data_IF_320346401970
#
_entry.id   IF_320346401970
#
_cell.length_a   1.000
_cell.length_b   1.000
_cell.length_c   1.000
_cell.angle_alpha   90.00
_cell.angle_beta   90.00
_cell.angle_gamma   90.00
#
_symmetry.space_group_name_H-M   'P 1'
#
loop_
_entity.id
_entity.type
_entity.pdbx_description
1 polymer ?
#
# COMPACT_ATOMS: atom_id res chain seq x y z
N UNK A 1 17.73 7.84 12.36
CA UNK A 1 17.08 7.35 13.18
C UNK A 1 15.95 7.02 12.39
N UNK A 2 15.43 6.10 11.89
CA UNK A 2 14.03 5.94 11.56
C UNK A 2 12.80 6.17 11.99
N UNK A 3 12.36 7.20 11.73
CA UNK A 3 10.83 7.68 11.79
C UNK A 3 9.76 6.72 11.98
N UNK A 4 8.93 6.14 12.60
CA UNK A 4 7.83 5.52 12.73
C UNK A 4 6.59 6.14 11.90
N UNK A 5 5.60 5.62 11.34
CA UNK A 5 4.92 6.17 10.49
C UNK A 5 3.62 5.23 10.81
N UNK A 6 2.45 6.33 11.00
CA UNK A 6 0.91 5.63 11.29
C UNK A 6 -0.09 6.33 10.14
N UNK A 7 -0.47 5.08 9.36
CA UNK A 7 -1.55 5.02 7.99
C UNK A 7 -2.83 5.27 8.17
N UNK A 8 -3.31 6.02 7.80
CA UNK A 8 -4.86 5.54 7.65
C UNK A 8 -5.47 5.51 6.48
N UNK A 9 -6.24 4.04 6.13
CA UNK A 9 -6.65 4.06 4.91
C UNK A 9 -8.26 3.61 5.11
N UNK A 10 -8.89 3.96 4.24
CA UNK A 10 -10.35 3.63 4.22
C UNK A 10 -10.98 2.58 2.90
N UNK A 11 -12.19 2.17 2.74
CA UNK A 11 -12.58 1.35 1.71
C UNK A 11 -13.48 2.12 1.01
N UNK A 12 -13.98 3.15 1.15
CA UNK A 12 -14.81 3.81 0.38
C UNK A 12 -14.44 5.15 -0.76
N UNK A 13 -14.43 3.96 -1.98
CA UNK A 13 -14.25 4.49 -3.44
C UNK A 13 -14.69 5.41 -3.51
N UNK A 14 -15.82 6.23 -3.24
CA UNK A 14 -16.39 7.36 -3.51
C UNK A 14 -15.47 9.16 -3.13
N UNK A 15 -15.14 8.52 -2.17
CA UNK A 15 -14.25 9.35 -0.65
C UNK A 15 -13.15 8.43 -0.76
N UNK A 16 -12.24 8.46 -1.13
CA UNK A 16 -10.97 7.24 -1.03
C UNK A 16 -10.05 8.13 -0.28
N UNK A 17 -9.57 7.30 0.99
CA UNK A 17 -8.58 8.37 1.95
C UNK A 17 -7.38 7.25 2.28
N UNK A 18 -6.15 8.09 2.00
CA UNK A 18 -5.04 7.49 2.38
C UNK A 18 -4.09 8.61 2.65
N UNK A 19 -3.86 8.72 4.40
CA UNK A 19 -3.19 9.64 5.14
C UNK A 19 -1.90 9.45 5.90
N UNK A 20 -1.28 9.98 5.83
CA UNK A 20 0.65 9.35 6.23
C UNK A 20 1.08 10.20 7.65
N UNK A 21 0.77 9.67 8.57
CA UNK A 21 1.27 10.24 9.88
C UNK A 21 2.44 10.39 10.41
N UNK A 22 3.33 10.96 11.39
CA UNK A 22 4.25 10.34 12.13
C UNK A 22 3.70 9.36 13.31
N UNK A 23 3.98 8.52 13.89
CA UNK A 23 3.47 7.45 14.74
C UNK A 23 3.68 8.18 15.76
N UNK A 24 2.24 8.51 16.91
CA UNK A 24 2.99 8.61 18.27
C UNK A 24 4.11 8.84 18.68
N UNK A 25 4.21 8.98 20.00
CA UNK A 25 6.01 9.14 20.93
C UNK A 25 5.74 7.22 21.67
N UNK A 26 4.69 7.30 22.12
CA UNK A 26 4.86 5.90 22.23
C UNK A 26 4.24 4.57 21.86
N UNK A 27 4.32 4.53 20.05
CA UNK A 27 4.41 4.12 19.47
C UNK A 27 2.85 3.23 19.16
N UNK A 28 1.91 3.62 19.82
CA UNK A 28 0.76 3.16 20.02
C UNK A 28 -0.61 3.18 19.27
N UNK A 29 -1.48 2.90 18.84
CA UNK A 29 -2.61 3.16 17.74
C UNK A 29 -3.35 4.60 18.43
N UNK A 30 -4.09 5.45 18.05
CA UNK A 30 -4.59 6.66 18.65
C UNK A 30 -6.24 6.41 19.40
N UNK A 31 -6.25 6.39 20.76
CA UNK A 31 -7.57 6.04 20.90
C UNK A 31 -8.54 7.44 21.37
N UNK A 32 -9.53 7.05 20.78
CA UNK A 32 -10.53 8.23 20.60
C UNK A 32 -10.85 8.28 22.27
N UNK A 33 -11.04 9.81 22.56
CA UNK A 33 -11.41 10.33 23.96
C UNK A 33 -12.53 10.10 23.74
N UNK A 34 -13.37 9.92 25.03
CA UNK A 34 -15.17 9.77 25.13
C UNK A 34 -15.40 9.80 24.19
N UNK A 35 -15.40 9.14 23.00
CA UNK A 35 -16.32 8.97 21.83
C UNK A 35 -16.50 7.75 21.53
N UNK A 36 -18.31 7.56 21.95
CA UNK A 36 -18.65 6.11 22.50
C UNK A 36 -19.24 5.36 21.39
N UNK A 37 -19.13 6.47 19.89
CA UNK A 37 -19.41 6.29 18.61
C UNK A 37 -18.32 5.66 17.58
N UNK A 38 -17.07 5.73 18.13
CA UNK A 38 -15.93 4.98 17.24
C UNK A 38 -15.93 4.03 18.06
N UNK A 39 -15.62 2.37 17.64
CA UNK A 39 -15.54 1.23 17.84
C UNK A 39 -14.00 0.79 17.22
N UNK A 40 -12.85 0.29 18.11
CA UNK A 40 -11.42 -0.22 17.85
C UNK A 40 -11.54 -1.68 18.09
N UNK A 41 -10.70 -1.84 17.40
CA UNK A 41 -9.78 -3.22 17.98
C UNK A 41 -8.65 -2.86 18.82
N UNK A 42 -8.20 -3.97 19.43
CA UNK A 42 -7.08 -3.15 20.95
C UNK A 42 -6.01 -3.73 20.49
N UNK A 43 -5.19 -3.77 19.40
CA UNK A 43 -3.69 -4.16 19.10
C UNK A 43 -2.55 -2.83 19.94
N UNK A 44 -1.90 -4.02 20.37
CA UNK A 44 -1.06 -3.50 21.15
C UNK A 44 0.34 -3.53 20.64
N UNK A 45 1.12 -2.31 20.43
CA UNK A 45 2.46 -2.11 20.13
C UNK A 45 3.44 -2.39 20.87
N UNK A 46 3.90 -3.78 20.69
CA UNK A 46 4.54 -3.85 22.31
C UNK A 46 6.55 -4.12 21.59
N UNK A 47 6.64 -3.98 20.31
CA UNK A 47 7.94 -4.34 19.91
C UNK A 47 8.04 -4.10 18.13
N UNK A 48 9.04 -3.88 17.55
CA UNK A 48 8.81 -3.31 16.35
C UNK A 48 8.51 -4.16 14.95
N UNK A 49 7.80 -3.58 14.07
CA UNK A 49 7.19 -4.04 13.17
C UNK A 49 5.88 -3.05 12.57
N UNK A 50 5.11 -3.93 11.83
CA UNK A 50 3.88 -3.52 11.11
C UNK A 50 3.30 -3.65 11.57
N UNK A 51 1.95 -3.64 12.31
CA UNK A 51 0.27 -3.75 12.60
C UNK A 51 -1.02 -2.61 12.41
N UNK A 52 -1.67 -3.75 12.62
CA UNK A 52 -3.45 -3.00 12.23
C UNK A 52 -4.10 -2.92 13.32
N UNK A 53 -4.76 -1.73 13.10
CA UNK A 53 -5.74 -1.51 13.89
C UNK A 53 -7.05 -1.06 13.44
N UNK A 54 -8.52 -1.75 13.69
CA UNK A 54 -9.45 -1.29 13.10
C UNK A 54 -10.23 -0.29 13.28
N UNK A 55 -10.82 0.98 13.11
CA UNK A 55 -11.69 1.45 13.41
C UNK A 55 -13.17 1.71 12.79
N UNK A 56 -14.17 1.74 13.43
CA UNK A 56 -15.40 1.92 12.72
C UNK A 56 -16.38 2.44 13.51
N UNK A 57 -17.70 3.19 12.82
CA UNK A 57 -18.47 3.90 13.62
C UNK A 57 -19.83 3.62 12.61
N UNK A 58 -20.99 3.65 13.20
CA UNK A 58 -22.24 3.61 12.42
C UNK A 58 -22.75 5.67 12.01
N UNK A 59 -22.20 6.08 12.53
CA UNK A 59 -22.74 7.55 13.06
C UNK A 59 -21.35 8.75 11.99
N UNK A 60 -20.03 8.30 11.74
CA UNK A 60 -19.15 9.15 11.80
C UNK A 60 -18.68 8.92 9.95
N UNK A 61 -17.92 9.50 9.81
CA UNK A 61 -17.65 8.83 8.28
C UNK A 61 -16.01 8.64 8.59
N UNK A 62 -15.37 8.08 8.07
CA UNK A 62 -13.85 7.71 8.11
C UNK A 62 -13.17 8.96 7.56
N UNK A 63 -13.44 10.34 7.29
CA UNK A 63 -12.66 11.52 7.52
C UNK A 63 -13.24 12.31 8.99
N UNK A 64 -14.10 12.09 9.46
CA UNK A 64 -14.48 12.45 10.56
C UNK A 64 -13.68 11.16 11.66
N UNK A 65 -14.08 10.11 11.90
CA UNK A 65 -12.95 9.05 12.30
C UNK A 65 -11.43 10.01 12.50
N UNK A 66 -10.98 9.98 11.38
CA UNK A 66 -9.24 10.35 11.38
C UNK A 66 -9.09 11.94 12.06
N UNK A 67 -10.34 12.72 11.92
CA UNK A 67 -9.87 13.75 12.44
C UNK A 67 -10.26 13.89 14.15
N UNK A 68 -10.69 13.04 14.72
CA UNK A 68 -10.72 12.73 15.82
C UNK A 68 -9.75 12.20 16.86
N UNK A 69 -9.31 11.15 16.02
CA UNK A 69 -8.25 10.41 16.25
C UNK A 69 -6.65 10.90 16.09
N UNK A 70 -6.64 12.18 15.04
CA UNK A 70 -5.31 12.83 15.00
C UNK A 70 -5.57 14.63 15.33
N UNK A 71 -6.41 15.24 16.39
CA UNK A 71 -6.68 16.48 16.68
C UNK A 71 -5.13 16.93 16.27
N UNK A 72 -5.15 18.26 15.57
CA UNK A 72 -3.53 18.97 15.64
C UNK A 72 -2.65 18.33 15.22
N UNK A 73 -2.46 17.24 14.48
CA UNK A 73 -2.01 16.67 13.67
C UNK A 73 -1.86 16.98 12.05
N UNK A 74 -0.69 17.16 11.97
CA UNK A 74 -0.66 17.30 10.01
C UNK A 74 -0.08 16.10 9.54
N UNK A 75 -0.92 15.43 8.51
CA UNK A 75 -0.61 14.35 7.35
C UNK A 75 1.05 15.17 7.16
N UNK A 76 1.94 14.05 6.76
CA UNK A 76 3.51 13.84 6.22
C UNK A 76 3.19 13.48 5.10
N UNK A 77 2.07 13.49 3.98
CA UNK A 77 2.46 12.21 2.80
C UNK A 77 3.40 12.20 2.11
N UNK A 78 3.54 13.92 1.63
CA UNK A 78 4.42 14.42 0.82
C UNK A 78 5.88 14.05 1.19
N UNK A 79 6.48 14.45 2.33
CA UNK A 79 7.95 14.39 3.61
C UNK A 79 8.04 12.87 4.11
N UNK A 80 6.84 12.10 3.80
CA UNK A 80 6.78 10.46 3.79
C UNK A 80 8.03 9.86 3.87
N UNK A 81 8.80 10.48 2.81
CA UNK A 81 10.12 10.04 2.16
C UNK A 81 11.59 9.91 3.34
N UNK A 82 11.24 11.61 3.85
CA UNK A 82 12.43 12.32 4.53
C UNK A 82 12.51 11.15 6.06
N UNK A 83 13.57 11.16 6.36
CA UNK A 83 14.28 10.21 7.11
C UNK A 83 13.94 8.52 7.54
N UNK A 84 13.04 8.15 6.65
CA UNK A 84 12.44 6.83 6.15
C UNK A 84 13.28 5.47 6.72
N UNK A 85 14.38 5.38 5.03
CA UNK A 85 15.26 4.29 5.28
C UNK A 85 16.61 5.13 4.99
N UNK A 86 16.82 6.10 4.31
CA UNK A 86 17.88 6.44 3.64
C UNK A 86 18.14 7.72 4.80
N UNK A 87 19.31 8.15 5.07
CA UNK A 87 20.17 9.22 5.76
C UNK A 87 19.95 10.27 5.00
N UNK A 88 20.06 11.88 5.30
CA UNK A 88 19.77 12.93 4.64
C UNK A 88 21.46 12.72 3.70
N UNK A 89 22.62 12.45 5.15
CA UNK A 89 23.75 12.44 4.32
C UNK A 89 24.34 11.62 3.22
N UNK A 90 23.68 10.39 3.46
CA UNK A 90 24.08 9.68 1.97
C UNK A 90 23.14 9.76 1.15
N UNK A 91 21.95 10.52 1.16
CA UNK A 91 21.40 10.83 -0.38
C UNK A 91 22.31 11.99 -0.67
N UNK A 92 22.52 12.94 0.18
CA UNK A 92 23.42 14.08 -0.24
C UNK A 92 24.78 13.92 -1.28
N UNK A 93 25.16 12.52 -0.47
CA UNK A 93 26.93 12.03 -1.10
C UNK A 93 26.42 11.72 -2.39
N UNK A 94 25.33 10.41 -2.55
CA UNK A 94 24.54 10.13 -4.09
C UNK A 94 24.66 11.28 -5.30
N UNK A 95 23.76 12.05 -4.30
CA UNK A 95 23.06 13.39 -5.19
C UNK A 95 24.50 14.01 -6.04
N UNK A 96 25.24 14.28 -4.85
CA UNK A 96 26.64 14.82 -5.64
C UNK A 96 27.77 14.00 -6.75
N UNK A 97 27.57 12.63 -6.01
CA UNK A 97 27.94 11.61 -7.94
C UNK A 97 27.53 11.93 -8.95
N UNK A 98 26.27 11.62 -8.84
CA UNK A 98 25.75 11.70 -9.99
C UNK A 98 25.40 13.28 -10.52
N UNK A 99 25.78 14.48 -9.72
CA UNK A 99 26.29 15.93 -10.35
C UNK A 99 27.27 15.46 -10.95
N UNK A 100 28.67 14.81 -10.23
CA UNK A 100 30.00 15.08 -10.95
C UNK A 100 29.73 14.46 -12.03
N UNK A 101 29.33 13.05 -12.44
CA UNK A 101 29.16 12.34 -13.84
C UNK A 101 28.41 13.27 -14.76
N UNK A 102 27.65 13.65 -14.41
CA UNK A 102 26.65 14.69 -15.48
C UNK A 102 27.51 15.85 -15.40
N UNK A 103 28.38 16.09 -15.52
CA UNK A 103 29.48 17.56 -15.34
C UNK A 103 30.96 17.10 -16.19
N UNK A 104 31.15 16.10 -15.84
CA UNK A 104 31.99 15.54 -16.69
C UNK A 104 31.83 15.17 -18.26
N UNK A 105 30.07 14.12 -17.97
CA UNK A 105 30.13 14.44 -19.23
C UNK A 105 29.69 15.60 -20.03
N UNK A 106 29.84 17.00 -20.28
CA UNK A 106 29.80 17.80 -20.71
C UNK A 106 28.33 17.94 -21.47
N UNK A 107 27.52 17.49 -21.42
CA UNK A 107 26.03 17.36 -21.88
C UNK A 107 25.03 16.69 -20.80
N UNK A 108 23.74 17.91 -21.10
CA UNK A 108 22.45 17.46 -20.24
C UNK A 108 22.11 15.84 -20.68
N UNK A 109 22.85 14.84 -20.74
CA UNK A 109 22.32 13.52 -21.07
C UNK A 109 22.29 12.78 -19.85
N UNK A 110 21.55 12.08 -19.69
CA UNK A 110 20.70 11.02 -18.66
C UNK A 110 22.12 10.09 -18.06
N UNK A 111 23.02 10.13 -16.53
CA UNK A 111 23.45 9.32 -16.33
C UNK A 111 23.19 7.86 -16.11
N UNK A 112 23.95 6.78 -16.57
CA UNK A 112 22.94 5.66 -16.56
C UNK A 112 23.43 4.97 -14.89
N UNK A 113 22.37 4.14 -14.26
CA UNK A 113 22.51 4.03 -13.16
C UNK A 113 23.68 3.03 -12.94
N UNK A 114 23.88 2.18 -13.91
CA UNK A 114 25.11 1.23 -13.87
C UNK A 114 26.93 1.54 -13.95
N UNK A 115 26.65 3.14 -14.37
CA UNK A 115 27.54 3.59 -14.11
C UNK A 115 28.29 4.82 -12.91
N UNK A 116 27.54 4.33 -11.55
CA UNK A 116 27.26 4.85 -10.41
C UNK A 116 27.86 4.01 -9.37
N UNK A 117 28.59 4.11 -8.08
CA UNK A 117 29.18 3.83 -7.14
C UNK A 117 27.74 3.35 -6.35
N UNK A 118 27.31 1.52 -6.64
CA UNK A 118 26.26 1.32 -5.77
C UNK A 118 26.68 1.48 -3.70
N UNK A 119 27.47 1.82 -3.87
CA UNK A 119 28.02 1.83 -2.10
C UNK A 119 27.79 3.15 -1.87
N UNK A 120 28.04 4.24 -2.61
CA UNK A 120 27.36 5.15 -2.40
C UNK A 120 25.93 5.34 -2.52
N UNK A 121 25.46 5.08 -3.73
CA UNK A 121 24.04 5.51 -4.58
C UNK A 121 22.98 3.78 -4.55
N UNK A 122 22.89 3.41 -3.30
CA UNK A 122 22.04 2.26 -3.03
C UNK A 122 20.83 2.21 -3.86
N UNK A 123 20.16 1.84 -4.44
CA UNK A 123 18.73 1.63 -5.02
C UNK A 123 17.61 2.44 -4.11
N UNK A 124 17.26 2.43 -2.71
CA UNK A 124 17.02 2.63 -1.72
C UNK A 124 17.09 4.48 -2.03
N UNK A 125 18.02 4.69 -2.03
CA UNK A 125 18.47 5.94 -1.89
C UNK A 125 18.35 7.30 -3.07
N UNK A 126 18.47 5.83 -4.31
CA UNK A 126 18.01 6.87 -5.78
C UNK A 126 16.80 6.77 -5.51
N UNK A 127 15.91 6.26 -5.19
CA UNK A 127 14.44 6.55 -4.75
C UNK A 127 13.93 7.34 -3.61
N UNK A 128 14.70 7.65 -2.78
CA UNK A 128 14.45 8.78 -2.08
C UNK A 128 14.81 10.24 -2.18
N UNK A 129 15.92 10.25 -3.02
CA UNK A 129 15.97 11.44 -4.09
C UNK A 129 14.73 11.95 -4.82
N UNK A 130 14.85 10.54 -5.99
CA UNK A 130 13.17 10.43 -6.58
C UNK A 130 11.92 11.33 -6.03
N UNK A 131 11.80 10.61 -5.02
CA UNK A 131 10.75 11.31 -3.66
C UNK A 131 10.87 13.12 -3.51
N UNK A 132 12.22 13.07 -3.55
CA UNK A 132 12.31 14.33 -2.82
C UNK A 132 12.23 15.37 -4.41
N UNK A 133 12.13 14.79 -5.43
CA UNK A 133 12.10 15.81 -6.63
C UNK A 133 13.27 16.26 -6.67
N UNK A 134 14.58 15.18 -6.36
CA UNK A 134 15.99 15.91 -6.76
C UNK A 134 16.47 15.20 -7.89
N UNK A 135 15.82 13.83 -8.37
CA UNK A 135 15.83 13.26 -9.42
C UNK A 135 15.36 12.77 -10.67
N UNK A 136 15.24 12.95 -11.64
CA UNK A 136 13.66 12.09 -12.50
C UNK A 136 14.28 11.09 -12.87
N UNK A 137 13.68 10.09 -13.19
CA UNK A 137 13.98 8.74 -12.69
C UNK A 137 13.53 8.31 -14.80
N UNK A 138 14.35 7.81 -15.42
CA UNK A 138 13.85 7.12 -17.08
C UNK A 138 14.58 5.95 -16.83
N UNK A 139 13.82 5.12 -18.20
CA UNK A 139 14.99 3.95 -18.22
C UNK A 139 13.84 3.19 -18.39
N UNK A 140 13.96 1.50 -18.64
CA UNK A 140 13.10 0.53 -18.88
C UNK A 140 12.48 0.35 -17.65
N UNK A 141 13.38 0.43 -16.54
CA UNK A 141 12.60 0.08 -14.57
C UNK A 141 12.95 1.02 -13.82
N UNK A 142 12.20 2.34 -14.62
CA UNK A 142 11.79 3.50 -13.99
C UNK A 142 9.97 3.49 -12.76
N UNK A 143 9.48 2.16 -13.10
CA UNK A 143 7.94 2.06 -12.22
C UNK A 143 8.61 2.14 -10.80
N UNK A 144 9.59 2.47 -9.87
CA UNK A 144 9.57 2.86 -8.60
C UNK A 144 9.45 3.84 -8.41
N UNK A 145 9.66 4.92 -9.29
CA UNK A 145 10.07 6.33 -9.09
C UNK A 145 8.61 6.76 -9.10
N UNK A 146 8.13 8.26 -8.49
CA UNK A 146 7.41 9.28 -8.97
C UNK A 146 7.37 9.75 -10.49
N UNK A 147 6.54 10.22 -11.12
CA UNK A 147 6.71 10.91 -11.92
C UNK A 147 7.34 12.31 -11.68
N UNK A 148 8.39 12.90 -12.11
CA UNK A 148 8.70 13.91 -11.38
C UNK A 148 8.51 15.21 -12.61
N UNK A 149 8.69 16.48 -12.64
CA UNK A 149 8.57 17.29 -13.86
C UNK A 149 9.51 18.68 -13.03
N UNK A 150 10.54 18.28 -13.35
CA UNK A 150 11.50 19.72 -13.29
C UNK A 150 12.58 19.52 -12.18
N UNK A 151 12.91 18.38 -11.85
CA UNK A 151 14.16 17.70 -11.84
C UNK A 151 15.45 18.39 -12.66
N UNK A 152 16.80 18.66 -12.63
CA UNK A 152 17.40 18.82 -13.15
C UNK A 152 18.54 17.95 -13.51
N UNK A 153 18.65 16.93 -12.55
CA UNK A 153 19.02 15.27 -12.73
C UNK A 153 18.12 14.57 -13.19
N UNK A 154 18.77 13.87 -14.33
CA UNK A 154 18.05 12.90 -15.32
C UNK A 154 19.12 11.73 -14.81
N UNK A 155 18.19 10.48 -14.35
CA UNK A 155 19.07 9.08 -14.27
C UNK A 155 18.68 8.21 -14.95
N UNK A 156 19.07 7.35 -16.27
CA UNK A 156 18.44 6.07 -16.43
C UNK A 156 19.13 5.18 -15.57
N UNK A 157 17.41 4.42 -15.41
CA UNK A 157 17.41 3.22 -14.86
C UNK A 157 17.58 1.86 -15.72
N UNK A 158 18.81 1.64 -16.30
CA UNK A 158 19.20 1.01 -17.04
C UNK A 158 19.33 -0.63 -16.75
N UNK A 159 19.44 -1.07 -15.65
CA UNK A 159 19.34 -2.66 -15.13
C UNK A 159 17.97 -2.05 -13.64
N UNK A 160 17.37 -3.79 -13.88
CA UNK A 160 17.05 -3.18 -12.10
C UNK A 160 17.49 -3.81 -11.17
N UNK A 161 16.19 -2.86 -9.70
CA UNK A 161 16.44 -3.22 -8.98
C UNK A 161 16.00 -4.50 -8.21
N UNK A 162 16.53 -4.63 -6.95
CA UNK A 162 16.05 -5.92 -6.02
C UNK A 162 15.32 -5.39 -5.17
N UNK A 163 14.03 -6.15 -5.12
CA UNK A 163 13.46 -6.00 -3.85
C UNK A 163 13.61 -5.86 -2.50
N UNK A 164 14.61 -6.29 -2.12
CA UNK A 164 15.38 -6.22 -0.40
C UNK A 164 15.86 -4.98 -0.62
N UNK A 165 16.73 -4.15 -1.62
CA UNK A 165 17.29 -3.45 -1.46
C UNK A 165 16.48 -1.52 -1.65
N UNK A 166 14.98 -1.74 -1.76
CA UNK A 166 13.91 -1.15 -1.99
C UNK A 166 13.05 -0.60 -1.01
N UNK A 167 12.43 -2.06 -0.20
CA UNK A 167 11.32 -1.90 0.78
C UNK A 167 12.31 -2.06 1.80
N UNK A 168 11.36 -1.13 3.30
CA UNK A 168 11.63 -1.54 4.18
C UNK A 168 12.53 -2.24 5.19
N UNK A 169 13.86 -2.51 5.60
CA UNK A 169 14.16 -4.11 6.10
C UNK A 169 14.39 -5.33 5.10
N UNK A 170 14.29 -4.43 3.72
CA UNK A 170 14.36 -6.14 2.60
C UNK A 170 12.66 -6.88 3.10
N UNK A 171 11.98 -6.35 3.94
CA UNK A 171 10.46 -6.94 3.91
C UNK A 171 9.43 -6.76 3.20
N UNK A 172 8.65 -7.60 3.25
CA UNK A 172 7.23 -7.66 2.41
C UNK A 172 6.33 -8.33 3.04
N UNK A 173 4.30 -8.05 3.08
CA UNK A 173 3.82 -8.78 3.51
C UNK A 173 2.65 -9.82 2.28
N UNK A 174 3.15 -10.69 2.01
CA UNK A 174 2.36 -11.53 1.18
C UNK A 174 1.24 -12.03 0.85
N UNK A 175 0.49 -11.67 0.39
CA UNK A 175 -0.96 -12.35 -0.12
C UNK A 175 -1.59 -13.98 0.75
N UNK A 176 -2.09 -14.15 1.48
CA UNK A 176 -2.28 -15.50 1.82
C UNK A 176 -2.93 -16.98 1.00
N UNK A 177 -3.64 -16.08 -0.19
CA UNK A 177 -4.59 -16.49 -1.04
C UNK A 177 -4.44 -16.06 -2.24
N UNK A 178 -4.61 -16.64 -3.33
CA UNK A 178 -5.27 -15.88 -4.70
C UNK A 178 -4.24 -16.33 -6.14
N UNK A 179 -4.67 -16.23 -7.43
CA UNK A 179 -3.84 -16.65 -8.48
C UNK A 179 -2.84 -15.26 -8.94
N UNK A 180 -3.00 -14.07 -8.11
CA UNK A 180 -2.11 -13.23 -8.91
C UNK A 180 -1.27 -13.18 -6.48
N UNK A 181 0.08 -13.34 -7.12
CA UNK A 181 1.03 -13.28 -5.75
C UNK A 181 0.92 -11.38 -5.71
N UNK A 182 0.14 -10.90 -5.02
CA UNK A 182 0.70 -9.86 -4.28
C UNK A 182 1.25 -9.50 -3.27
N UNK A 183 2.18 -8.37 -2.48
CA UNK A 183 2.40 -8.03 -1.54
C UNK A 183 2.57 -6.75 -1.17
N UNK A 184 2.14 -6.86 0.19
CA UNK A 184 1.87 -4.98 1.16
C UNK A 184 3.05 -4.75 1.12
N UNK A 185 4.02 -3.67 0.81
CA UNK A 185 5.32 -2.99 1.29
C UNK A 185 5.28 -1.94 2.40
N UNK A 186 6.37 -1.75 2.97
CA UNK A 186 6.56 -0.28 3.01
C UNK A 186 7.55 0.35 2.58
N UNK A 187 7.67 1.24 1.76
CA UNK A 187 8.23 2.07 0.53
C UNK A 187 8.45 3.82 0.38
N UNK A 188 9.60 4.30 1.11
CA UNK A 188 9.12 5.36 1.11
C UNK A 188 8.55 6.51 2.45
N UNK A 189 8.30 5.76 3.23
CA UNK A 189 7.07 6.21 3.94
C UNK A 189 5.91 5.90 3.68
N UNK A 190 5.42 5.06 2.60
CA UNK A 190 4.23 4.60 2.51
C UNK A 190 4.05 3.24 2.47
N UNK A 191 2.67 3.15 2.78
CA UNK A 191 2.55 1.60 2.42
C UNK A 191 1.82 1.47 0.81
N UNK A 192 2.36 0.31 0.37
CA UNK A 192 2.08 0.27 -1.19
C UNK A 192 1.62 -1.25 -1.65
N UNK A 193 1.14 -1.49 -2.39
CA UNK A 193 0.65 -3.13 -3.11
C UNK A 193 1.76 -3.48 -4.13
N UNK A 194 2.99 -4.45 -4.06
CA UNK A 194 3.09 -4.71 -5.30
C UNK A 194 2.49 -5.86 -6.03
N UNK A 195 2.23 -5.95 -7.09
CA UNK A 195 1.66 -7.67 -7.48
C UNK A 195 2.99 -8.04 -8.55
N UNK A 196 3.31 -9.40 -8.89
CA UNK A 196 4.04 -10.16 -9.14
C UNK A 196 3.54 -10.29 -10.64
N UNK A 197 4.52 -10.05 -11.74
CA UNK A 197 3.73 -10.36 -13.18
C UNK A 197 4.34 -11.45 -13.99
N UNK A 198 5.59 -11.84 -14.22
CA UNK A 198 5.88 -12.97 -14.71
C UNK A 198 7.64 -12.88 -14.12
N UNK A 199 8.61 -14.27 -13.86
CA UNK A 199 9.83 -14.48 -13.77
C UNK A 199 10.68 -13.97 -12.68
N UNK A 200 10.06 -13.85 -11.69
CA UNK A 200 10.19 -13.04 -10.00
C UNK A 200 9.80 -10.93 -10.23
N UNK A 201 9.37 -10.72 -11.72
CA UNK A 201 9.55 -9.17 -11.98
C UNK A 201 7.81 -9.40 -11.24
N UNK A 202 7.92 -7.91 -10.05
CA UNK A 202 6.80 -7.50 -9.35
C UNK A 202 6.82 -5.83 -10.09
N UNK A 203 5.59 -5.42 -9.93
CA UNK A 203 5.21 -4.22 -10.74
C UNK A 203 4.47 -3.92 -9.76
N UNK A 204 4.58 -2.01 -9.46
CA UNK A 204 3.54 -1.03 -8.27
C UNK A 204 1.68 -1.24 -8.95
N UNK A 205 0.96 -1.82 -8.50
CA UNK A 205 -0.15 -1.93 -8.02
C UNK A 205 -1.35 -0.74 -7.55
N UNK A 206 -0.46 -0.34 -6.56
CA UNK A 206 -0.80 0.95 -6.24
C UNK A 206 0.26 2.16 -6.62
N UNK A 207 -0.42 3.48 -6.96
CA UNK A 207 0.58 4.56 -7.63
C UNK A 207 1.67 4.64 -6.82
N UNK A 208 2.91 4.72 -7.31
CA UNK A 208 3.96 4.99 -5.48
C UNK A 208 4.36 6.41 -5.27
N UNK A 209 3.73 7.10 -6.01
CA UNK A 209 3.40 8.88 -5.40
C UNK A 209 2.03 8.67 -4.24
N UNK A 210 1.84 9.79 -3.86
CA UNK A 210 0.82 10.05 -2.80
C UNK A 210 -0.47 9.99 -3.57
N UNK A 211 -1.22 9.01 -3.51
CA UNK A 211 -2.93 9.15 -3.88
C UNK A 211 -3.76 8.58 -3.34
N UNK A 212 -4.79 9.35 -2.89
CA UNK A 212 -5.90 8.67 -2.06
C UNK A 212 -6.25 7.60 -2.88
N UNK A 213 -6.23 7.60 -4.20
CA UNK A 213 -6.56 5.87 -4.51
C UNK A 213 -5.80 4.98 -4.09
N UNK A 214 -5.28 5.04 -3.45
CA UNK A 214 -4.14 3.30 -2.93
C UNK A 214 -4.89 3.49 -1.86
N UNK A 215 -6.10 4.05 -1.02
CA UNK A 215 -6.85 3.86 0.04
C UNK A 215 -7.53 2.62 0.26
N UNK A 216 -8.74 2.43 -0.80
CA UNK A 216 -9.57 1.46 -1.06
C UNK A 216 -8.85 0.01 -1.72
N UNK A 217 -7.48 0.20 -2.57
CA UNK A 217 -6.71 -0.87 -2.24
C UNK A 217 -6.27 -1.68 -1.28
N UNK A 218 -5.66 -1.00 -0.47
CA UNK A 218 -4.80 -1.41 0.10
C UNK A 218 -5.55 -1.85 1.28
N UNK A 219 -6.86 -0.81 1.71
CA UNK A 219 -8.13 -1.47 2.51
C UNK A 219 -8.40 -2.97 2.38
N UNK A 220 -8.54 -3.12 1.20
CA UNK A 220 -9.46 -4.62 0.49
C UNK A 220 -8.51 -5.07 0.27
N UNK A 221 -6.59 -5.08 0.24
CA UNK A 221 -5.85 -6.04 0.96
C UNK A 221 -5.75 -6.87 2.25
N UNK A 222 -5.99 -5.73 2.68
CA UNK A 222 -6.14 -6.02 4.49
C UNK A 222 -7.18 -6.99 4.98
N UNK A 223 -8.21 -6.34 4.46
CA UNK A 223 -9.54 -7.16 4.77
C UNK A 223 -9.64 -8.34 4.15
N UNK A 224 -9.22 -8.72 3.03
CA UNK A 224 -8.96 -9.81 2.35
C UNK A 224 -7.68 -11.12 2.89
N UNK A 225 -7.06 -10.33 3.35
CA UNK A 225 -5.67 -11.37 4.01
C UNK A 225 -5.94 -11.64 5.40
N UNK A 226 -6.09 -10.63 6.31
CA UNK A 226 -6.21 -10.82 7.52
C UNK A 226 -6.97 -10.25 8.35
N UNK A 227 -8.39 -10.12 7.35
CA UNK A 227 -9.94 -10.14 8.35
C UNK A 227 -10.83 -11.43 7.79
N UNK A 228 -10.39 -11.54 6.59
CA UNK A 228 -11.45 -12.63 6.26
C UNK A 228 -11.06 -13.95 6.33
N UNK A 229 -10.12 -13.99 7.10
CA UNK A 229 -10.04 -15.67 7.33
C UNK A 229 -10.82 -16.33 8.37
N UNK A 230 -11.17 -17.47 8.53
CA UNK A 230 -12.32 -18.13 9.21
C UNK A 230 -11.90 -17.74 10.75
N UNK A 231 -9.94 -18.26 11.09
CA UNK A 231 -9.55 -17.55 11.96
C UNK A 231 -9.66 -16.16 12.91
N UNK A 232 -9.91 -15.25 11.99
CA UNK A 232 -9.70 -13.80 12.55
C UNK A 232 -11.36 -13.34 12.17
N UNK A 233 -12.14 -13.84 11.39
CA UNK A 233 -13.66 -13.20 11.28
C UNK A 233 -14.20 -14.10 12.76
N UNK A 234 -14.06 -15.52 13.49
CA UNK A 234 -14.64 -15.58 14.50
C UNK A 234 -14.50 -14.61 15.81
N UNK A 235 -13.17 -13.88 15.47
CA UNK A 235 -13.27 -12.94 16.85
C UNK A 235 -13.53 -11.47 16.98
N UNK A 236 -13.85 -11.02 15.47
CA UNK A 236 -14.38 -10.02 15.29
C UNK A 236 -16.10 -9.89 15.78
N UNK A 237 -16.54 -9.06 16.67
CA UNK A 237 -18.26 -8.56 17.07
C UNK A 237 -18.59 -8.92 15.87
N UNK A 238 -20.04 -9.31 15.62
CA UNK A 238 -21.24 -9.34 14.57
C UNK A 238 -21.43 -7.88 14.49
N UNK A 239 -21.28 -6.97 15.83
CA UNK A 239 -21.71 -5.81 15.42
C UNK A 239 -20.06 -4.94 14.58
N UNK A 240 -19.10 -5.31 14.81
CA UNK A 240 -18.05 -5.05 13.73
C UNK A 240 -18.28 -4.94 12.86
N UNK A 241 -18.71 -6.32 12.45
CA UNK A 241 -18.68 -7.24 11.34
C UNK A 241 -19.91 -6.05 10.09
N UNK A 242 -21.13 -5.52 10.86
CA UNK A 242 -22.29 -5.24 10.36
C UNK A 242 -21.57 -3.66 9.97
N UNK A 243 -21.40 -3.20 11.11
CA UNK A 243 -20.48 -1.54 10.72
C UNK A 243 -19.68 -1.26 10.28
N UNK A 244 -18.59 -2.04 9.92
CA UNK A 244 -17.70 -1.90 9.12
C UNK A 244 -17.76 -2.51 7.62
N UNK A 245 -18.80 -3.12 7.15
CA UNK A 245 -19.73 -3.69 6.12
C UNK A 245 -20.85 -2.88 5.45
N UNK A 246 -21.43 -2.26 6.33
CA UNK A 246 -22.45 -1.04 5.97
C UNK A 246 -21.99 -0.27 5.20
N UNK A 247 -21.30 0.03 4.97
CA UNK A 247 -20.34 1.31 4.19
C UNK A 247 -21.73 1.55 2.53
N UNK A 248 -22.66 2.07 2.67
CA UNK A 248 -23.46 2.00 1.68
C UNK A 248 -24.38 3.65 1.94
N UNK A 249 -22.98 4.78 1.11
CA UNK A 249 -23.84 5.87 0.90
C UNK A 249 -24.12 6.78 2.49
N UNK A 250 -23.73 8.44 2.35
CA UNK A 250 -24.07 9.31 2.98
C UNK A 250 -25.28 9.70 2.53
N UNK A 251 -26.29 9.59 4.04
CA UNK A 251 -27.13 10.61 4.28
C UNK A 251 -28.51 9.50 4.89
N UNK A 252 -28.73 10.15 6.15
CA UNK A 252 -30.02 9.37 6.77
C UNK A 252 -31.56 9.82 6.12
N UNK A 253 -31.66 9.06 5.23
CA UNK A 253 -33.11 9.26 4.66
C UNK A 253 -34.26 9.06 5.72
N UNK A 254 -35.11 9.56 6.55
CA UNK A 254 -35.99 9.56 7.52
C UNK A 254 -36.77 8.34 7.08
N UNK A 255 -36.49 6.99 6.66
CA UNK A 255 -37.30 6.05 6.73
C UNK A 255 -36.57 4.74 6.85
N UNK A 256 -35.69 4.21 7.80
CA UNK A 256 -35.15 3.29 8.31
C UNK A 256 -35.84 2.93 9.91
N UNK A 257 -36.50 3.81 9.98
CA UNK A 257 -37.22 3.36 11.40
C UNK A 257 -37.72 2.11 11.58
N UNK A 258 -37.62 1.13 10.60
CA UNK A 258 -38.27 -0.46 10.87
C UNK A 258 -37.70 -1.90 10.98
N UNK A 259 -36.24 -1.70 10.84
CA UNK A 259 -35.70 -2.62 11.26
C UNK A 259 -35.27 -2.38 13.13
N UNK A 260 -35.95 -2.76 14.09
CA UNK A 260 -35.50 -2.67 15.02
C UNK A 260 -34.63 -3.70 15.36
N UNK A 261 -32.88 -3.73 15.32
CA UNK A 261 -32.05 -3.90 15.90
C UNK A 261 -31.99 -2.83 17.19
N UNK A 262 -32.28 -2.47 18.44
CA UNK A 262 -31.70 -1.33 19.25
C UNK A 262 -30.59 -1.64 19.63
N UNK A 263 -29.89 -0.64 19.07
CA UNK A 263 -28.23 -0.50 19.37
C UNK A 263 -27.96 0.58 20.63
N UNK A 264 -28.98 0.75 21.57
CA UNK A 264 -29.12 1.14 22.48
C UNK A 264 -28.02 0.15 23.30
N UNK A 265 -26.86 0.75 23.88
CA UNK A 265 -26.10 -0.14 24.48
C UNK A 265 -25.61 -0.91 23.57
N UNK A 266 -24.59 -0.42 22.88
CA UNK A 266 -23.02 -1.37 22.49
C UNK A 266 -22.44 -1.49 23.86
N UNK A 267 -22.06 -2.31 24.34
CA UNK A 267 -21.60 -2.16 25.76
C UNK A 267 -19.94 -2.51 25.40
N UNK A 268 -19.35 -1.14 25.88
CA UNK A 268 -17.71 -1.04 25.03
C UNK A 268 -16.94 -1.81 25.92
N UNK A 269 -17.49 -3.31 26.33
CA UNK A 269 -16.89 -4.33 26.30
C UNK A 269 -16.63 -5.41 25.18
N UNK A 270 -16.22 -4.49 24.25
CA UNK A 270 -15.91 -5.66 23.11
C UNK A 270 -14.80 -6.36 23.37
N UNK A 271 -15.01 -7.55 23.15
CA UNK A 271 -13.19 -8.63 23.73
C UNK A 271 -12.39 -8.26 22.25
N UNK A 272 -10.84 -7.59 23.37
CA UNK A 272 -9.60 -7.62 22.13
C UNK A 272 -9.68 -8.43 21.21
N UNK A 273 -9.91 -8.08 20.08
CA UNK A 273 -8.84 -9.19 18.96
C UNK A 273 -7.75 -7.92 18.61
N UNK A 274 -6.72 -8.70 19.25
CA UNK A 274 -5.24 -8.30 19.09
C UNK A 274 -4.62 -9.43 17.30
N UNK A 275 -4.76 -7.99 16.37
CA UNK A 275 -4.22 -9.27 15.15
C UNK A 275 -2.90 -9.54 15.41
N UNK A 276 -1.76 -9.08 16.30
CA UNK A 276 -0.72 -8.97 16.52
C UNK A 276 0.16 -8.35 15.62
N UNK A 277 1.34 -8.79 15.40
CA UNK A 277 2.16 -8.26 14.30
C UNK A 277 1.64 -8.91 13.14
N UNK A 278 1.84 -8.05 11.78
CA UNK A 278 1.99 -9.07 10.73
C UNK A 278 3.47 -9.62 10.12
N UNK A 279 3.01 -10.81 9.95
CA UNK A 279 3.89 -11.83 9.50
C UNK A 279 4.67 -11.57 8.14
N UNK A 280 6.11 -10.69 8.16
CA UNK A 280 7.10 -10.53 6.94
C UNK A 280 7.82 -11.65 6.74
N UNK A 281 8.14 -11.45 5.42
CA UNK A 281 9.04 -12.44 4.71
C UNK A 281 10.40 -11.58 4.36
N UNK A 282 11.08 -12.08 3.36
CA UNK A 282 12.15 -11.44 2.95
C UNK A 282 11.54 -11.14 1.27
N UNK A 283 11.70 -9.92 1.31
CA UNK A 283 11.41 -9.65 0.04
C UNK A 283 12.37 -9.95 -1.19
N UNK A 284 11.95 -10.79 -2.28
CA UNK A 284 12.48 -11.34 -3.76
C UNK A 284 12.09 -11.06 -4.82
N UNK A 285 12.75 -10.85 -5.72
CA UNK A 285 12.69 -10.33 -7.22
C UNK A 285 13.04 -9.35 -7.33
N UNK A 286 12.86 -8.64 -8.53
CA UNK A 286 13.13 -7.12 -8.77
C UNK A 286 11.78 -6.67 -9.60
N UNK A 287 12.18 -4.89 -9.68
CA UNK A 287 11.29 -3.80 -10.38
C UNK A 287 11.22 -4.38 -11.70
N UNK A 288 9.87 -4.85 -12.47
CA UNK A 288 9.83 -4.86 -13.74
C UNK A 288 9.65 -3.63 -14.32
N UNK A 289 10.01 -3.65 -15.63
CA UNK A 289 10.08 -3.04 -16.56
C UNK A 289 9.26 -2.87 -17.64
N UNK A 290 8.13 -3.13 -17.19
CA UNK A 290 7.02 -3.47 -18.31
C UNK A 290 6.04 -2.55 -18.10
N UNK A 291 5.80 -1.45 -19.22
CA UNK A 291 4.61 -0.63 -18.78
C UNK A 291 3.27 -1.05 -18.35
N UNK A 292 2.31 -0.47 -17.70
CA UNK A 292 1.12 -0.47 -17.31
C UNK A 292 0.36 -0.69 -18.47
N UNK A 293 0.44 -0.03 -19.32
CA UNK A 293 -0.97 -0.94 -20.45
C UNK A 293 0.00 -2.12 -21.37
N UNK A 294 0.97 -2.28 -21.16
CA UNK A 294 1.28 -3.74 -21.58
C UNK A 294 1.13 -4.64 -20.57
N UNK A 295 1.03 -4.47 -19.51
CA UNK A 295 0.91 -5.51 -18.43
C UNK A 295 -0.97 -6.18 -18.44
N UNK A 296 -1.88 -4.83 -18.76
CA UNK A 296 -3.12 -4.55 -18.77
C UNK A 296 -3.62 -5.03 -19.91
N UNK A 297 -2.86 -5.11 -20.91
CA UNK A 297 -2.97 -5.67 -22.44
C UNK A 297 -2.68 -6.96 -22.12
N UNK A 298 -1.61 -7.69 -21.56
CA UNK A 298 -1.47 -9.38 -21.35
C UNK A 298 -2.49 -9.88 -20.73
N UNK A 299 -2.86 -9.09 -19.50
CA UNK A 299 -4.14 -9.59 -18.72
C UNK A 299 -4.96 -9.87 -19.27
N UNK A 300 -5.44 -8.90 -20.04
CA UNK A 300 -6.83 -9.11 -21.09
C UNK A 300 -6.28 -9.92 -21.88
N UNK A 301 -5.27 -10.49 -22.72
CA UNK A 301 -5.05 -11.36 -23.90
C UNK A 301 -5.50 -12.66 -22.72
N UNK A 302 -4.90 -12.78 -21.64
CA UNK A 302 -4.81 -14.00 -20.95
C UNK A 302 -6.28 -14.50 -20.56
N UNK A 303 -6.78 -13.47 -19.62
CA UNK A 303 -8.14 -13.59 -19.13
C UNK A 303 -9.18 -13.98 -20.25
N UNK A 304 -8.83 -13.84 -21.39
CA UNK A 304 -10.08 -13.82 -22.90
C UNK A 304 -9.74 -15.31 -23.23
N UNK A 305 -8.29 -16.21 -22.82
CA UNK A 305 -7.48 -17.20 -23.26
C UNK A 305 -8.22 -18.25 -22.62
N UNK A 306 -8.61 -17.98 -20.93
CA UNK A 306 -8.65 -18.66 -20.17
C UNK A 306 -10.45 -19.04 -20.23
N UNK A 307 -10.95 -18.04 -20.42
CA UNK A 307 -12.57 -18.02 -21.07
C UNK A 307 -13.28 -19.24 -21.99
N UNK A 308 -12.51 -18.37 -22.90
CA UNK A 308 -12.55 -19.49 -24.51
C UNK A 308 -12.02 -20.59 -23.78
N UNK A 309 -10.73 -21.09 -23.50
CA UNK A 309 -11.17 -22.61 -22.83
C UNK A 309 -11.89 -23.36 -21.91
N UNK A 310 -12.37 -22.96 -20.96
CA UNK A 310 -13.54 -22.98 -20.31
C UNK A 310 -14.79 -23.32 -21.20
N UNK A 311 -15.24 -22.32 -22.10
CA UNK A 311 -16.15 -22.40 -23.26
C UNK A 311 -15.75 -23.78 -24.29
N UNK A 312 -14.58 -23.92 -24.88
CA UNK A 312 -14.05 -25.21 -25.25
C UNK A 312 -14.47 -26.59 -24.70
N UNK A 313 -14.01 -26.29 -23.14
CA UNK A 313 -14.97 -27.40 -22.93
C UNK A 313 -16.31 -27.51 -22.14
N UNK A 314 -16.82 -26.74 -22.01
CA UNK A 314 -18.19 -26.82 -22.08
C UNK A 314 -18.87 -27.30 -23.01
N UNK A 315 -18.82 -26.49 -24.31
CA UNK A 315 -19.07 -27.17 -25.92
C UNK A 315 -18.40 -28.74 -26.23
N UNK A 316 -17.46 -29.20 -25.22
CA UNK A 316 -17.14 -30.63 -25.27
C UNK A 316 -17.67 -31.04 -25.03
N UNK A 317 -18.00 -30.81 -23.17
CA UNK A 317 -19.22 -31.53 -22.41
C UNK A 317 -20.45 -31.59 -23.25
N UNK A 318 -21.23 -31.08 -23.65
CA UNK A 318 -22.35 -31.03 -24.20
C UNK A 318 -22.16 -32.41 -25.46
N UNK A 319 -21.14 -31.94 -25.98
CA UNK A 319 -20.93 -32.93 -27.83
C UNK A 319 -21.12 -34.01 -26.98
N UNK A 320 -20.44 -34.49 -26.08
CA UNK A 320 -19.53 -35.77 -25.70
C UNK A 320 -21.01 -36.66 -24.64
N UNK A 321 -21.39 -35.66 -24.47
CA UNK A 321 -23.15 -36.09 -22.78
C UNK A 321 -24.05 -35.69 -23.05
N UNK A 322 -24.36 -34.75 -23.91
CA UNK A 322 -25.62 -34.65 -24.10
C UNK A 322 -26.59 -34.71 -25.31
N UNK A 323 -25.91 -35.12 -26.51
CA UNK A 323 -26.44 -35.87 -27.54
C UNK A 323 -27.27 -34.73 -28.08
N UNK A 324 -27.06 -34.37 -29.70
CA UNK A 324 -27.86 -34.12 -30.47
C UNK A 324 -29.25 -34.97 -30.93
#
# INVERSE_FOLDING_TARGET
>A
MQINRLVFVDNDASNPIYEVFKAPQDGQFPVPENNQHIVMTRTKVNYSGTFINLYCSNVWSGVEIIRELTPNKYAIAYDSHNSFTTNPSVAKECQTEISNKVEIAKKRQAVRWSDLDTAKCAPDTIANLAFGNKLDIHGKYQNFAPLSFGAHLILDVDKSFELDKLFLNGEMYPNKAGYKEEALVWYQGHLHIFQKVKDQSWFPYTTVSYSQENGPKITSFILRNYFSSPEISQYLPYSMRILCQSSRSPHPTSETNNLGIGLGSLNPYFQAVDFGRLKAIPAYGYISGKKIREIEIFRMKKERRELDKERQKEMDFRRNYCGD
#
